data_IF_230329380863
#
_entry.id   IF_230329380863
#
_cell.length_a   1.000
_cell.length_b   1.000
_cell.length_c   1.000
_cell.angle_alpha   90.00
_cell.angle_beta   90.00
_cell.angle_gamma   90.00
#
_symmetry.space_group_name_H-M   'P 1'
#
loop_
_entity.id
_entity.type
_entity.pdbx_description
1 polymer ?
#
# COMPACT_ATOMS: atom_id res chain seq x y z
N UNK A 1 3.12 16.54 15.63
CA UNK A 1 2.84 14.61 16.35
C UNK A 1 4.00 14.20 16.86
N UNK A 2 4.24 12.95 17.73
CA UNK A 2 5.43 12.56 17.99
C UNK A 2 5.88 11.70 16.51
N UNK A 3 5.07 11.28 15.88
CA UNK A 3 4.95 10.51 14.75
C UNK A 3 6.36 11.47 13.69
N UNK A 4 5.65 12.27 13.74
CA UNK A 4 6.30 13.62 12.97
C UNK A 4 7.45 13.80 13.04
N UNK A 5 7.74 14.48 14.64
CA UNK A 5 9.39 14.33 14.98
C UNK A 5 10.59 13.00 14.83
N UNK A 6 9.92 12.01 14.92
CA UNK A 6 10.61 10.80 14.80
C UNK A 6 11.28 10.99 13.36
N UNK A 7 10.16 10.85 12.77
CA UNK A 7 10.60 11.49 11.16
C UNK A 7 11.41 11.97 11.03
N UNK A 8 11.13 13.61 11.14
CA UNK A 8 11.96 14.80 11.12
C UNK A 8 13.42 14.17 11.71
N UNK A 9 13.45 13.98 13.02
CA UNK A 9 14.75 13.03 13.27
C UNK A 9 15.58 12.05 12.75
N UNK A 10 15.21 11.26 12.34
CA UNK A 10 15.46 10.52 11.66
C UNK A 10 15.77 10.47 10.14
N UNK A 11 15.13 11.65 9.46
CA UNK A 11 15.37 11.91 8.26
C UNK A 11 16.66 12.88 8.05
N UNK A 12 17.08 13.73 8.81
CA UNK A 12 17.79 14.68 9.43
C UNK A 12 19.58 13.52 9.79
N UNK A 13 19.17 12.29 10.46
CA UNK A 13 20.29 12.06 11.08
C UNK A 13 20.57 10.96 9.76
N UNK A 14 19.93 10.94 8.83
CA UNK A 14 20.00 10.49 7.38
C UNK A 14 20.85 11.21 6.09
N UNK A 15 20.49 12.69 6.38
CA UNK A 15 20.97 13.86 5.55
C UNK A 15 19.71 13.90 4.60
N UNK A 16 18.61 13.37 4.94
CA UNK A 16 17.20 13.73 4.16
C UNK A 16 16.59 15.06 4.11
N UNK A 17 16.73 15.37 2.90
CA UNK A 17 15.62 17.40 2.69
C UNK A 17 15.16 17.53 2.27
N UNK A 18 13.63 17.73 2.17
CA UNK A 18 12.37 18.41 1.27
C UNK A 18 12.98 19.31 0.32
N UNK A 19 12.76 19.55 -1.02
CA UNK A 19 13.20 20.83 -1.73
C UNK A 19 11.97 21.94 -1.28
N UNK A 20 11.89 22.84 -2.08
CA UNK A 20 10.89 23.81 -1.63
C UNK A 20 9.57 23.77 -2.90
N UNK A 21 10.79 22.99 -4.31
CA UNK A 21 9.54 23.22 -5.18
C UNK A 21 8.52 21.50 -5.07
N UNK A 22 8.88 20.32 -4.02
CA UNK A 22 8.10 20.00 -3.27
C UNK A 22 7.40 19.95 -2.70
N UNK A 23 7.53 20.70 -1.76
CA UNK A 23 6.48 21.21 -0.67
C UNK A 23 5.79 22.29 -1.36
N UNK A 24 5.64 22.38 -2.27
CA UNK A 24 4.71 23.89 -3.19
C UNK A 24 4.08 22.40 -4.00
N UNK A 25 4.58 21.33 -4.59
CA UNK A 25 4.19 20.65 -5.77
C UNK A 25 2.73 19.75 -4.68
N UNK A 26 3.49 19.29 -3.83
CA UNK A 26 2.73 18.67 -2.15
C UNK A 26 1.07 19.50 -1.97
N UNK A 27 1.39 20.59 -1.96
CA UNK A 27 0.24 21.41 -1.49
C UNK A 27 -0.54 21.64 -2.56
N UNK A 28 0.04 21.62 -3.83
CA UNK A 28 -0.61 22.00 -5.12
C UNK A 28 -2.15 21.19 -5.43
N UNK A 29 -1.12 19.66 -5.28
CA UNK A 29 -1.92 18.14 -5.30
C UNK A 29 -2.85 18.41 -4.36
N UNK A 30 -2.68 18.88 -2.67
CA UNK A 30 -3.76 19.02 -1.35
C UNK A 30 -4.75 19.72 -2.19
N UNK A 31 -4.70 20.94 -2.70
CA UNK A 31 -5.46 21.47 -3.26
C UNK A 31 -6.26 21.72 -4.62
N UNK A 32 -6.19 20.40 -4.94
CA UNK A 32 -6.39 19.99 -6.55
C UNK A 32 -6.37 20.90 -7.93
N UNK A 33 -4.88 21.84 -7.50
CA UNK A 33 -4.33 22.68 -8.70
C UNK A 33 -3.54 21.74 -9.32
N UNK A 34 -3.89 21.61 -10.88
CA UNK A 34 -2.95 21.12 -11.84
C UNK A 34 -1.94 22.30 -12.32
N UNK A 35 -0.74 22.28 -12.47
CA UNK A 35 0.02 23.24 -12.24
C UNK A 35 0.00 22.96 -14.55
N UNK A 36 0.24 22.01 -14.35
CA UNK A 36 0.21 21.49 -16.39
C UNK A 36 -0.37 21.95 -17.10
N UNK A 37 -1.84 21.53 -16.61
CA UNK A 37 -2.73 22.62 -17.98
C UNK A 37 -2.90 24.00 -17.02
N UNK A 38 -2.50 24.66 -16.20
CA UNK A 38 -1.97 26.21 -16.41
C UNK A 38 -1.14 26.36 -17.23
N UNK A 39 0.02 25.91 -16.89
CA UNK A 39 1.76 25.71 -18.02
C UNK A 39 0.78 25.93 -19.33
N UNK A 40 0.44 24.88 -19.61
CA UNK A 40 -0.45 24.98 -21.07
C UNK A 40 -1.62 25.71 -21.72
N UNK A 41 -2.11 26.19 -20.57
CA UNK A 41 -2.99 27.45 -21.13
C UNK A 41 -2.66 29.12 -21.70
N UNK A 42 -1.01 28.81 -20.84
CA UNK A 42 0.01 29.92 -21.04
C UNK A 42 0.34 30.18 -22.05
N UNK A 43 0.66 28.83 -22.68
CA UNK A 43 1.25 27.82 -23.91
C UNK A 43 0.57 28.72 -25.39
N UNK A 44 -0.51 27.97 -25.17
CA UNK A 44 -1.72 28.46 -26.15
C UNK A 44 -1.88 29.72 -26.46
N UNK A 45 -1.87 30.60 -24.86
CA UNK A 45 -2.01 31.81 -25.08
C UNK A 45 -1.21 32.76 -26.00
N UNK A 46 -0.18 32.55 -26.03
CA UNK A 46 1.15 33.20 -26.33
C UNK A 46 1.71 32.61 -27.64
N UNK A 47 1.08 31.55 -28.57
CA UNK A 47 0.65 31.18 -29.69
C UNK A 47 -0.41 31.47 -30.47
N UNK A 48 -0.89 31.91 -29.69
CA UNK A 48 -2.60 32.89 -30.44
C UNK A 48 -1.97 33.90 -30.79
N UNK A 49 -1.07 35.23 -30.70
CA UNK A 49 -0.69 36.11 -30.11
C UNK A 49 0.30 36.83 -31.11
N UNK A 50 0.79 35.51 -31.75
CA UNK A 50 1.33 35.36 -33.34
C UNK A 50 1.02 35.58 -34.41
N UNK A 51 0.85 36.12 -35.60
CA UNK A 51 0.08 36.73 -36.84
C UNK A 51 -0.80 35.48 -37.64
N UNK A 52 -1.76 34.95 -37.09
CA UNK A 52 -2.72 34.24 -38.41
C UNK A 52 -4.55 34.50 -38.15
N UNK A 53 -4.78 34.65 -39.08
CA UNK A 53 -6.67 34.80 -38.55
C UNK A 53 -6.66 33.59 -38.87
N UNK A 54 -7.43 33.22 -38.34
CA UNK A 54 -8.48 31.57 -37.68
C UNK A 54 -9.83 31.71 -37.58
N UNK A 55 -10.54 30.77 -38.36
CA UNK A 55 -11.97 31.30 -38.87
C UNK A 55 -12.88 30.39 -37.31
N UNK A 56 -13.85 30.95 -36.57
CA UNK A 56 -14.18 30.65 -35.61
C UNK A 56 -15.05 29.01 -35.54
N UNK A 57 -14.56 28.29 -35.30
CA UNK A 57 -15.07 27.08 -34.11
C UNK A 57 -14.91 27.06 -33.00
N UNK A 58 -16.68 27.56 -32.59
CA UNK A 58 -16.62 27.12 -30.67
C UNK A 58 -15.94 26.10 -30.14
N UNK A 59 -15.08 26.40 -29.43
CA UNK A 59 -14.75 25.77 -28.66
C UNK A 59 -15.04 25.63 -27.06
N UNK A 60 -15.35 25.18 -26.45
CA UNK A 60 -16.36 25.16 -25.05
C UNK A 60 -15.46 26.15 -24.07
N UNK A 61 -15.89 27.06 -23.77
CA UNK A 61 -15.80 28.10 -22.86
C UNK A 61 -14.88 27.14 -21.84
N UNK A 62 -13.47 27.02 -21.44
CA UNK A 62 -12.94 26.79 -20.40
C UNK A 62 -13.35 27.59 -18.93
N UNK A 63 -14.05 26.72 -18.06
CA UNK A 63 -13.88 27.63 -16.87
C UNK A 63 -12.80 27.73 -16.40
N UNK A 64 -13.38 29.36 -15.65
CA UNK A 64 -11.92 29.55 -14.98
C UNK A 64 -11.57 28.70 -13.89
N UNK A 65 -10.20 27.78 -14.31
CA UNK A 65 -9.39 27.30 -13.01
C UNK A 65 -8.99 27.92 -12.48
N UNK A 66 -9.43 28.04 -11.23
CA UNK A 66 -9.15 29.23 -10.16
C UNK A 66 -7.50 29.12 -9.94
N UNK A 67 -7.16 30.51 -9.65
CA UNK A 67 -5.22 30.58 -9.60
C UNK A 67 -5.28 29.38 -8.61
N UNK A 68 -4.09 29.57 -8.37
CA UNK A 68 -2.93 28.81 -7.05
C UNK A 68 -3.76 29.86 -5.68
N UNK A 69 -2.84 31.07 -5.60
CA UNK A 69 -3.26 31.64 -4.72
C UNK A 69 -4.82 32.03 -4.13
N UNK A 70 -5.88 31.95 -5.48
CA UNK A 70 -7.23 32.24 -4.92
C UNK A 70 -7.67 30.54 -4.56
N UNK A 71 -7.16 29.41 -4.65
CA UNK A 71 -7.45 28.14 -3.72
C UNK A 71 -6.48 28.05 -2.41
N UNK A 72 -5.17 28.95 -2.49
CA UNK A 72 -4.81 28.36 -1.49
C UNK A 72 -5.24 29.71 -0.18
N UNK A 73 -5.80 30.89 -0.76
CA UNK A 73 -6.70 31.80 -0.12
C UNK A 73 -7.91 30.88 0.44
N UNK A 74 -8.56 30.35 -0.53
CA UNK A 74 -9.77 29.55 -0.07
C UNK A 74 -9.53 28.37 1.16
N UNK A 75 -8.62 28.03 0.98
CA UNK A 75 -8.19 26.70 1.76
C UNK A 75 -8.00 27.20 3.00
N UNK A 76 -6.82 28.10 2.64
CA UNK A 76 -6.45 29.28 4.20
C UNK A 76 -8.03 29.92 5.12
N UNK A 77 -9.00 30.50 4.75
CA UNK A 77 -10.08 30.31 5.25
C UNK A 77 -10.96 29.69 5.71
N UNK A 78 -11.32 28.33 4.69
CA UNK A 78 -12.16 27.51 4.93
C UNK A 78 -11.93 26.14 5.43
N UNK A 79 -10.38 26.11 5.51
CA UNK A 79 -9.65 25.29 6.43
C UNK A 79 -9.55 25.56 7.36
N UNK A 80 -7.85 26.16 7.06
CA UNK A 80 -7.20 26.48 8.36
C UNK A 80 -7.63 27.46 9.31
N UNK A 81 -8.12 28.34 9.22
CA UNK A 81 -9.02 29.25 10.13
C UNK A 81 -10.19 28.67 10.52
N UNK A 82 -11.21 27.67 10.34
CA UNK A 82 -11.91 27.48 10.85
C UNK A 82 -11.57 26.25 11.82
N UNK A 83 -10.73 25.51 11.67
CA UNK A 83 -9.72 24.23 12.12
C UNK A 83 -8.91 24.81 13.75
N UNK A 84 -8.50 26.13 13.25
CA UNK A 84 -7.81 26.51 14.01
C UNK A 84 -6.23 26.10 13.37
N UNK A 85 -6.23 25.55 12.83
CA UNK A 85 -4.97 24.87 11.89
C UNK A 85 -3.76 26.11 11.42
N UNK A 86 -2.52 26.38 12.44
CA UNK A 86 -1.65 27.43 12.07
C UNK A 86 -1.42 26.67 10.49
N UNK A 87 -0.81 28.27 9.43
CA UNK A 87 -0.29 27.56 8.37
C UNK A 87 1.12 26.80 8.23
N UNK A 88 1.72 27.69 9.44
CA UNK A 88 3.13 26.79 9.49
C UNK A 88 3.34 25.14 9.87
N UNK A 89 1.87 25.03 10.94
CA UNK A 89 1.70 23.68 11.07
C UNK A 89 1.26 23.15 10.07
N UNK A 90 0.78 23.26 9.49
CA UNK A 90 0.75 22.80 7.87
C UNK A 90 1.55 22.49 7.30
N UNK A 91 2.47 24.08 7.17
CA UNK A 91 3.52 23.17 6.25
C UNK A 91 4.79 22.14 7.23
N UNK A 92 4.45 22.21 8.16
CA UNK A 92 4.98 21.26 8.84
C UNK A 92 5.13 19.40 8.71
N UNK A 93 3.85 19.61 8.48
CA UNK A 93 2.60 18.26 8.35
C UNK A 93 2.92 17.66 7.05
N UNK A 94 3.14 18.69 6.29
CA UNK A 94 3.73 18.58 4.78
C UNK A 94 4.94 18.14 4.57
N UNK A 95 5.40 18.84 4.87
CA UNK A 95 7.02 18.27 5.21
C UNK A 95 7.25 17.00 5.81
N UNK A 96 6.68 16.82 7.19
CA UNK A 96 7.27 15.59 7.94
C UNK A 96 6.95 14.66 6.54
N UNK A 97 4.89 14.63 5.55
CA UNK A 97 4.91 13.15 5.24
C UNK A 97 5.65 13.57 4.04
N UNK A 98 6.46 14.22 3.33
CA UNK A 98 7.57 13.77 2.28
C UNK A 98 8.62 13.64 2.55
N UNK A 99 9.46 13.84 3.99
CA UNK A 99 10.46 13.06 4.42
C UNK A 99 10.18 11.27 4.89
N UNK A 100 8.93 11.59 5.56
CA UNK A 100 8.22 9.76 5.67
C UNK A 100 8.29 9.22 4.44
N UNK A 101 8.07 9.82 3.38
CA UNK A 101 8.25 9.08 1.64
C UNK A 101 9.83 8.68 1.71
N UNK A 102 10.14 9.86 1.64
CA UNK A 102 11.85 9.92 1.22
C UNK A 102 12.40 8.47 2.61
N UNK A 103 12.03 8.62 3.55
CA UNK A 103 11.98 7.91 4.62
C UNK A 103 12.10 6.15 4.61
N UNK A 104 11.05 6.22 3.56
CA UNK A 104 10.35 4.54 3.28
C UNK A 104 11.48 4.35 2.06
N UNK A 105 11.68 4.70 1.49
CA UNK A 105 12.69 4.78 0.36
C UNK A 105 14.07 4.10 0.54
N UNK A 106 14.57 4.99 1.25
CA UNK A 106 15.77 5.10 2.76
C UNK A 106 15.95 3.92 2.95
N UNK A 107 14.84 3.27 3.63
CA UNK A 107 15.09 2.19 4.55
C UNK A 107 14.66 1.08 4.08
N UNK A 108 14.06 1.08 2.63
CA UNK A 108 13.65 0.34 1.60
C UNK A 108 14.47 -0.22 1.03
N UNK A 109 15.66 0.66 0.78
CA UNK A 109 16.79 0.39 0.06
C UNK A 109 17.40 -1.33 0.52
N UNK A 110 17.34 -1.26 1.54
CA UNK A 110 18.15 -3.15 2.47
C UNK A 110 16.62 -4.19 2.27
N UNK A 111 15.68 -3.55 1.92
CA UNK A 111 14.65 -4.94 1.84
C UNK A 111 14.97 -5.84 0.33
N UNK A 112 14.85 -7.09 0.70
CA UNK A 112 15.37 -7.98 0.06
C UNK A 112 14.32 -8.09 -0.87
N UNK A 113 14.67 -7.77 -2.37
CA UNK A 113 13.72 -7.78 -3.27
C UNK A 113 13.33 -8.89 -4.43
N UNK A 114 14.76 -9.82 -4.16
CA UNK A 114 14.47 -11.53 -4.82
C UNK A 114 13.90 -12.12 -3.63
N UNK A 115 12.74 -12.88 -3.48
CA UNK A 115 12.49 -13.84 -2.55
C UNK A 115 11.87 -15.01 -3.30
N UNK A 116 11.95 -16.12 -2.26
CA UNK A 116 11.33 -17.95 -3.01
C UNK A 116 9.78 -17.13 -2.76
N UNK A 117 9.00 -17.81 -3.48
CA UNK A 117 7.98 -17.47 -3.85
C UNK A 117 7.02 -18.69 -4.80
N UNK A 118 5.68 -18.54 -3.97
CA UNK A 118 5.09 -19.79 -4.63
C UNK A 118 3.09 -19.15 -4.95
N UNK A 119 3.13 -19.77 -6.63
CA UNK A 119 2.36 -20.06 -6.64
C UNK A 119 1.26 -20.52 -7.24
N UNK A 120 -0.26 -20.75 -6.72
CA UNK A 120 -1.34 -21.49 -7.03
C UNK A 120 -2.81 -21.60 -6.62
N UNK A 121 -3.39 -22.57 -6.51
CA UNK A 121 -4.43 -22.35 -5.53
C UNK A 121 -4.73 -22.95 -3.98
N UNK A 122 -5.44 -22.31 -3.19
CA UNK A 122 -5.85 -22.46 -1.80
C UNK A 122 -7.22 -23.14 -1.98
N UNK A 123 -7.82 -23.95 -1.01
CA UNK A 123 -8.69 -24.87 -0.74
C UNK A 123 -8.97 -24.98 0.40
N UNK A 124 -10.12 -23.87 1.30
CA UNK A 124 -10.29 -24.61 2.59
C UNK A 124 -11.23 -25.44 2.87
N UNK A 125 -11.59 -26.88 3.46
CA UNK A 125 -12.42 -27.36 3.13
C UNK A 125 -13.03 -27.99 4.64
N UNK A 126 -13.83 -28.52 4.86
CA UNK A 126 -14.96 -28.81 6.04
C UNK A 126 -13.63 -29.85 6.54
N UNK A 127 -13.65 -31.54 6.24
CA UNK A 127 -13.10 -32.33 7.05
C UNK A 127 -11.83 -32.70 6.31
N UNK A 128 -10.93 -33.48 6.97
CA UNK A 128 -10.16 -34.37 6.60
C UNK A 128 -10.18 -35.46 5.16
N UNK A 129 -11.37 -36.30 5.32
CA UNK A 129 -11.71 -36.93 4.28
C UNK A 129 -12.14 -36.05 3.41
N UNK A 130 -12.56 -35.10 3.02
CA UNK A 130 -12.84 -33.93 2.18
C UNK A 130 -11.65 -33.42 1.38
N UNK A 131 -10.32 -33.38 2.07
CA UNK A 131 -8.79 -32.87 2.10
C UNK A 131 -8.58 -33.88 1.41
N UNK A 132 -8.46 -35.07 1.88
CA UNK A 132 -8.12 -36.16 0.71
C UNK A 132 -9.23 -36.92 -0.52
N UNK A 133 -9.61 -36.54 0.05
CA UNK A 133 -11.13 -37.14 -1.85
C UNK A 133 -10.31 -35.55 -2.64
N UNK A 134 -10.16 -34.32 -2.01
CA UNK A 134 -9.73 -33.05 -2.85
C UNK A 134 -8.23 -33.34 -3.83
N UNK A 135 -7.16 -34.11 -2.54
CA UNK A 135 -5.86 -33.98 -2.88
C UNK A 135 -5.58 -35.24 -3.93
N UNK A 136 -6.88 -36.06 -4.03
CA UNK A 136 -6.58 -37.29 -5.00
C UNK A 136 -7.55 -36.83 -6.45
N UNK A 137 -8.28 -36.11 -6.19
CA UNK A 137 -8.72 -35.29 -7.68
C UNK A 137 -7.94 -34.74 -8.46
N UNK A 138 -7.03 -33.51 -7.72
CA UNK A 138 -5.97 -32.72 -8.03
C UNK A 138 -4.63 -33.58 -8.53
N UNK A 139 -4.06 -34.75 -7.32
CA UNK A 139 -2.73 -35.56 -8.08
C UNK A 139 -3.09 -36.65 -8.59
N UNK A 140 -4.11 -37.26 -8.50
CA UNK A 140 -4.51 -38.49 -9.37
C UNK A 140 -5.15 -38.60 -10.28
N UNK A 141 -6.01 -37.83 -10.31
CA UNK A 141 -6.80 -37.55 -11.32
C UNK A 141 -6.90 -36.54 -12.62
N UNK A 142 -5.87 -35.99 -12.10
CA UNK A 142 -5.56 -34.59 -12.70
C UNK A 142 -6.43 -33.27 -12.90
N UNK A 143 -7.36 -33.16 -12.02
CA UNK A 143 -8.47 -32.34 -12.35
C UNK A 143 -7.79 -30.84 -11.87
N UNK A 144 -8.73 -30.07 -13.15
CA UNK A 144 -8.18 -28.63 -13.04
C UNK A 144 -8.31 -27.87 -11.62
N UNK A 145 -7.51 -26.96 -11.34
CA UNK A 145 -8.02 -26.59 -9.73
C UNK A 145 -9.04 -25.44 -10.03
N UNK A 146 -8.73 -24.47 -10.84
CA UNK A 146 -9.79 -23.86 -11.63
C UNK A 146 -11.19 -23.97 -11.26
N UNK A 147 -11.35 -25.39 -12.06
CA UNK A 147 -13.01 -26.03 -12.33
C UNK A 147 -13.45 -26.33 -10.82
N UNK A 148 -12.50 -26.99 -9.74
CA UNK A 148 -12.52 -27.36 -8.68
C UNK A 148 -13.09 -25.82 -8.06
N UNK A 149 -12.46 -24.69 -7.78
CA UNK A 149 -12.78 -23.57 -7.37
C UNK A 149 -14.14 -23.24 -7.39
N UNK A 150 -14.32 -23.41 -9.17
CA UNK A 150 -16.10 -22.74 -9.67
C UNK A 150 -16.97 -23.87 -9.11
N UNK A 151 -17.04 -25.01 -8.90
CA UNK A 151 -17.79 -26.30 -8.04
C UNK A 151 -17.99 -25.50 -6.53
N UNK A 152 -16.70 -25.18 -5.97
CA UNK A 152 -16.66 -24.83 -4.42
C UNK A 152 -18.15 -23.14 -4.13
N UNK A 153 -17.38 -22.39 -5.26
CA UNK A 153 -18.32 -20.97 -5.30
C UNK A 153 -19.61 -21.28 -5.50
N UNK A 154 -20.16 -22.53 -6.64
CA UNK A 154 -21.38 -22.86 -6.81
C UNK A 154 -22.41 -23.59 -5.71
N UNK A 155 -21.39 -24.50 -4.42
CA UNK A 155 -22.46 -25.29 -3.41
C UNK A 155 -22.85 -24.54 -2.59
N UNK A 156 -22.61 -23.11 -2.48
CA UNK A 156 -23.02 -22.28 -1.01
C UNK A 156 -22.41 -22.97 0.05
N UNK A 157 -22.00 -23.75 0.21
CA UNK A 157 -21.43 -24.20 1.57
C UNK A 157 -20.24 -23.22 2.19
N UNK A 158 -20.74 -22.22 2.88
CA UNK A 158 -19.48 -21.29 3.68
C UNK A 158 -18.50 -21.78 3.82
N UNK A 159 -18.04 -23.24 4.54
CA UNK A 159 -17.17 -23.91 4.88
C UNK A 159 -16.03 -24.23 3.88
N UNK A 160 -16.46 -24.34 2.33
CA UNK A 160 -15.74 -24.52 1.34
C UNK A 160 -15.43 -23.33 0.74
N UNK A 161 -14.02 -23.33 0.45
CA UNK A 161 -13.34 -21.93 -0.21
C UNK A 161 -12.34 -21.98 -1.30
N UNK A 162 -12.55 -21.89 -2.24
CA UNK A 162 -11.48 -21.85 -3.17
C UNK A 162 -11.07 -19.99 -3.87
N UNK A 163 -9.66 -20.40 -3.38
CA UNK A 163 -8.82 -19.04 -3.66
C UNK A 163 -7.82 -19.33 -4.59
N UNK A 164 -7.54 -18.60 -5.73
CA UNK A 164 -6.37 -18.51 -6.37
C UNK A 164 -5.50 -17.48 -6.33
N UNK A 165 -4.28 -17.69 -6.15
CA UNK A 165 -3.65 -16.47 -5.84
C UNK A 165 -2.22 -16.55 -6.71
N UNK A 166 -1.67 -15.81 -7.20
CA UNK A 166 -0.32 -15.21 -7.66
C UNK A 166 0.89 -14.70 -7.53
N UNK A 167 1.75 -15.91 -7.43
CA UNK A 167 3.29 -15.22 -6.90
C UNK A 167 3.27 -15.07 -5.54
N UNK A 168 3.52 -15.12 -4.29
CA UNK A 168 3.00 -14.91 -2.90
C UNK A 168 4.70 -15.06 -2.46
N UNK A 169 5.44 -14.40 -2.15
CA UNK A 169 6.41 -14.48 -0.93
C UNK A 169 6.49 -15.53 -0.13
N UNK A 170 7.25 -15.86 0.59
CA UNK A 170 7.47 -16.18 2.11
C UNK A 170 7.34 -15.53 2.70
N UNK A 171 6.53 -15.96 3.72
CA UNK A 171 5.80 -14.78 5.18
C UNK A 171 4.38 -14.16 4.69
N UNK A 172 3.98 -14.23 3.57
CA UNK A 172 2.54 -13.74 3.33
C UNK A 172 1.64 -14.45 3.68
N UNK A 173 1.72 -16.19 2.92
CA UNK A 173 0.98 -17.02 3.53
C UNK A 173 0.74 -17.16 5.16
N UNK A 174 1.85 -17.50 5.90
CA UNK A 174 2.21 -17.34 7.05
C UNK A 174 1.87 -16.14 8.07
N UNK A 175 1.67 -15.04 7.55
CA UNK A 175 0.70 -13.91 8.61
C UNK A 175 -0.51 -13.79 8.42
N UNK A 176 -1.17 -14.25 7.52
CA UNK A 176 -2.73 -14.13 6.79
C UNK A 176 -3.34 -16.05 8.11
N UNK A 177 -2.58 -17.10 7.41
CA UNK A 177 -3.13 -18.55 7.58
C UNK A 177 -2.62 -18.90 8.65
N UNK A 178 -1.01 -18.56 8.96
CA UNK A 178 -0.54 -19.37 9.71
C UNK A 178 0.99 -20.09 8.91
N UNK A 179 1.46 -20.26 9.80
CA UNK A 179 3.04 -20.63 9.26
C UNK A 179 3.17 -22.42 9.11
N UNK A 180 2.36 -23.14 9.85
CA UNK A 180 2.34 -24.74 9.11
C UNK A 180 0.94 -24.45 7.46
N UNK A 181 0.11 -23.61 7.27
CA UNK A 181 -0.19 -23.42 5.70
C UNK A 181 0.82 -23.12 5.18
N UNK A 182 1.51 -21.92 5.05
CA UNK A 182 2.59 -21.97 4.64
C UNK A 182 3.51 -22.93 4.21
N UNK A 183 4.15 -22.99 5.16
CA UNK A 183 5.06 -24.75 4.96
C UNK A 183 4.65 -25.64 4.19
N UNK A 184 3.07 -26.34 4.20
CA UNK A 184 2.67 -26.80 3.11
C UNK A 184 2.98 -26.31 1.75
N UNK A 185 2.86 -24.58 1.91
CA UNK A 185 2.50 -24.36 0.40
C UNK A 185 4.34 -24.78 -0.34
N UNK A 186 5.22 -24.10 0.42
CA UNK A 186 6.35 -24.24 -0.09
C UNK A 186 7.21 -25.89 -0.11
N UNK A 187 6.75 -25.96 0.62
CA UNK A 187 7.43 -27.75 0.83
C UNK A 187 6.86 -28.97 -0.47
N UNK A 188 5.33 -28.23 -0.96
CA UNK A 188 4.55 -28.86 -1.70
C UNK A 188 5.38 -28.95 -3.13
N UNK A 189 5.57 -29.48 -4.05
CA UNK A 189 6.43 -29.85 -5.20
C UNK A 189 5.33 -29.37 -6.34
N UNK A 190 5.69 -28.31 -7.85
CA UNK A 190 5.31 -28.26 -8.34
C UNK A 190 3.87 -28.93 -9.23
N UNK A 191 2.52 -28.61 -9.30
CA UNK A 191 1.95 -29.74 -9.97
C UNK A 191 1.05 -30.72 -8.88
N UNK A 192 1.39 -30.48 -7.75
CA UNK A 192 0.65 -31.54 -6.51
C UNK A 192 0.25 -30.41 -5.37
N UNK A 193 -1.11 -31.17 -5.00
CA UNK A 193 -1.55 -30.64 -3.69
C UNK A 193 -0.97 -31.03 -2.20
N UNK A 194 -0.39 -30.13 -1.51
CA UNK A 194 -0.75 -30.50 -0.15
C UNK A 194 -1.03 -31.12 0.92
N UNK A 195 -0.73 -32.14 1.59
CA UNK A 195 -1.72 -32.04 3.13
C UNK A 195 -2.31 -31.55 3.58
N UNK A 196 -3.38 -31.59 3.97
CA UNK A 196 -3.78 -30.88 4.61
C UNK A 196 -3.61 -30.19 6.17
N UNK A 197 -3.70 -29.29 6.53
CA UNK A 197 -2.99 -28.36 7.51
C UNK A 197 -3.97 -27.33 7.79
N UNK A 198 -4.40 -27.24 9.16
CA UNK A 198 -4.67 -26.09 10.29
C UNK A 198 -4.21 -24.88 9.52
N UNK A 199 -5.12 -23.73 9.49
CA UNK A 199 -4.81 -22.85 9.86
C UNK A 199 -4.66 -21.97 10.81
N UNK A 200 -4.52 -20.72 11.26
CA UNK A 200 -4.85 -19.99 12.73
C UNK A 200 -5.90 -19.58 12.61
N UNK A 201 -6.91 -19.45 11.82
CA UNK A 201 -8.21 -19.21 11.98
C UNK A 201 -8.94 -20.45 12.59
N UNK A 202 -8.80 -22.07 12.24
CA UNK A 202 -8.63 -23.20 12.63
C UNK A 202 -10.19 -23.99 11.16
N UNK A 203 -9.15 -23.27 9.92
CA UNK A 203 -10.06 -24.00 9.21
C UNK A 203 -9.09 -24.86 8.29
N UNK A 204 -9.23 -26.36 8.04
CA UNK A 204 -8.41 -26.96 6.85
C UNK A 204 -8.45 -26.14 5.70
N UNK A 205 -7.07 -26.36 5.19
CA UNK A 205 -6.62 -25.46 4.02
C UNK A 205 -5.59 -26.87 3.29
N UNK A 206 -5.49 -27.14 2.14
CA UNK A 206 -5.02 -28.02 1.30
C UNK A 206 -4.38 -26.74 0.03
N UNK A 207 -3.32 -26.83 -0.28
CA UNK A 207 -2.75 -25.24 -1.31
C UNK A 207 -2.31 -26.69 -2.18
N UNK A 208 -2.97 -26.57 -3.46
CA UNK A 208 -2.24 -26.78 -4.89
C UNK A 208 -1.35 -25.77 -5.31
N UNK A 209 0.23 -26.25 -5.73
CA UNK A 209 1.06 -25.57 -5.89
C UNK A 209 1.26 -25.59 -7.68
N UNK A 210 1.47 -24.27 -8.44
CA UNK A 210 1.61 -24.19 -10.06
C UNK A 210 2.34 -23.77 -10.31
N UNK A 211 3.20 -23.02 -9.06
CA UNK A 211 4.97 -21.89 -9.30
C UNK A 211 5.60 -22.36 -8.05
N UNK A 212 7.03 -22.44 -8.46
CA UNK A 212 7.74 -22.00 -7.01
C UNK A 212 9.13 -21.82 -7.63
N UNK A 213 9.28 -20.33 -7.45
CA UNK A 213 10.45 -20.32 -7.52
C UNK A 213 11.05 -18.59 -6.96
N UNK A 214 12.56 -18.56 -6.76
CA UNK A 214 13.21 -17.17 -6.26
C UNK A 214 12.62 -16.38 -7.80
N UNK A 215 12.09 -15.03 -7.60
CA UNK A 215 12.24 -14.01 -8.22
C UNK A 215 11.86 -12.94 -7.87
N UNK A 216 11.86 -11.98 -8.35
CA UNK A 216 11.79 -10.37 -8.28
C UNK A 216 9.80 -10.40 -7.63
N UNK A 217 10.30 -9.33 -6.50
CA UNK A 217 8.50 -9.15 -6.16
C UNK A 217 8.09 -8.30 -6.80
N UNK A 218 6.93 -8.21 -7.10
CA UNK A 218 5.61 -6.99 -7.95
C UNK A 218 6.44 -5.91 -7.13
N UNK A 219 6.41 -4.74 -7.68
CA UNK A 219 6.20 -3.54 -7.31
C UNK A 219 5.29 -2.78 -6.32
N UNK A 220 4.21 -3.71 -6.17
CA UNK A 220 3.27 -3.77 -4.80
C UNK A 220 3.67 -4.30 -4.23
N UNK A 221 4.36 -5.50 -3.54
CA UNK A 221 4.92 -6.31 -3.08
C UNK A 221 5.97 -5.52 -2.04
N UNK A 222 6.94 -4.95 -3.21
CA UNK A 222 8.00 -4.21 -3.17
C UNK A 222 7.53 -3.06 -2.01
N UNK A 223 6.62 -2.29 -2.70
CA UNK A 223 6.16 -1.47 -2.12
C UNK A 223 5.24 -1.24 -0.42
N UNK A 224 4.69 -2.60 -0.21
CA UNK A 224 4.32 -2.90 0.96
C UNK A 224 5.38 -3.79 1.98
N UNK A 225 6.65 -4.02 1.42
CA UNK A 225 7.86 -4.70 2.33
C UNK A 225 8.63 -3.51 2.36
N UNK A 226 8.96 -2.52 1.78
CA UNK A 226 9.63 -1.09 2.54
C UNK A 226 8.39 -0.36 3.34
N UNK A 227 7.11 -0.39 3.17
CA UNK A 227 6.58 0.05 4.20
C UNK A 227 6.58 -0.57 5.87
N UNK A 228 6.18 -1.45 5.52
CA UNK A 228 6.83 -2.65 6.67
C UNK A 228 8.38 -2.46 7.27
N UNK A 229 9.07 -2.31 6.74
CA UNK A 229 10.42 -1.97 6.56
C UNK A 229 10.14 0.02 7.79
N UNK A 230 9.65 0.63 7.35
CA UNK A 230 9.37 1.43 8.04
C UNK A 230 8.75 1.43 9.15
N UNK A 231 7.39 1.06 9.20
CA UNK A 231 6.28 0.64 10.20
C UNK A 231 6.80 0.46 11.35
N UNK A 232 7.81 -0.85 11.06
CA UNK A 232 8.81 -1.71 12.14
C UNK A 232 9.60 -0.70 13.00
N UNK A 233 10.72 0.56 11.75
CA UNK A 233 11.40 1.16 12.35
C UNK A 233 10.65 2.57 12.95
N UNK A 234 9.49 2.76 13.16
CA UNK A 234 8.82 3.82 13.71
C UNK A 234 8.67 2.82 14.85
N UNK A 235 7.63 1.88 14.92
CA UNK A 235 7.38 1.07 16.53
C UNK A 235 8.77 1.26 17.03
N UNK A 236 9.83 0.95 16.35
CA UNK A 236 11.18 0.45 17.89
C UNK A 236 11.41 2.11 17.96
N UNK A 237 11.41 3.44 17.09
CA UNK A 237 11.67 4.42 17.17
C UNK A 237 10.42 5.16 18.82
N UNK A 238 9.48 4.93 18.69
CA UNK A 238 8.44 5.30 19.88
C UNK A 238 8.71 4.65 21.17
N UNK A 239 9.68 3.06 20.83
CA UNK A 239 9.67 2.64 22.04
C UNK A 239 11.02 3.21 22.86
N UNK A 240 12.07 3.96 22.04
CA UNK A 240 13.16 3.58 22.71
C UNK A 240 13.15 5.03 22.62
N UNK A 241 12.72 6.10 22.50
CA UNK A 241 13.00 7.53 22.21
C UNK A 241 12.10 8.11 22.56
N UNK A 242 10.66 7.35 22.87
CA UNK A 242 9.78 8.68 23.49
C UNK A 242 9.35 8.71 24.80
N UNK A 243 9.22 9.00 25.47
CA UNK A 243 8.78 9.15 27.19
C UNK A 243 7.42 9.65 27.42
N UNK A 244 6.56 9.04 27.88
CA UNK A 244 5.02 9.30 27.92
C UNK A 244 5.08 9.59 29.47
N UNK A 245 4.95 11.18 29.55
CA UNK A 245 4.71 11.71 30.76
C UNK A 245 3.13 11.40 31.11
N UNK A 246 3.30 11.10 32.81
CA UNK A 246 1.79 10.82 33.43
C UNK A 246 1.29 12.36 33.73
N UNK A 247 0.27 12.71 33.17
CA UNK A 247 -0.56 14.07 33.02
C UNK A 247 -1.27 14.46 34.89
N UNK A 248 -1.70 13.30 34.96
CA UNK A 248 -2.30 13.12 36.94
C UNK A 248 -1.40 13.59 37.95
N UNK A 249 -0.29 12.68 37.55
CA UNK A 249 0.93 13.38 38.52
C UNK A 249 1.75 14.55 38.48
N UNK A 250 1.29 15.59 37.10
CA UNK A 250 1.51 16.30 37.18
C UNK A 250 0.86 17.60 37.67
N UNK A 251 -0.74 17.80 37.73
CA UNK A 251 -1.83 18.46 38.46
C UNK A 251 -1.73 18.36 39.73
N UNK A 252 -0.97 19.52 40.38
CA UNK A 252 -1.22 19.75 41.63
C UNK A 252 -2.54 19.80 41.83
N UNK A 253 -2.97 18.49 42.95
CA UNK A 253 -4.05 19.10 43.93
C UNK A 253 -3.73 20.23 44.91
N UNK A 254 -4.52 21.25 45.05
CA UNK A 254 -4.49 22.17 46.08
C UNK A 254 -5.34 21.93 47.08
#
# INVERSE_FOLDING_TARGET
MIEEELVRQEAAARGLTVADDDMQLRTEQLLGYDREAASSAITETTTLTDTAAITESATATPQPQMSYDELYKQFRTNVLDITRFSEKDFRRMVEAQLLSESLIEALGENVTKVQDQVEGTMFAVATEEDAEALRTRLNDEGADPAAIVEEFDADDDSATIGYTFTWLPVGYIGSQLGTDVERAAFNTAVGNASPAVFGNDGQLYVVYVTGHEERELSESMLGSAQQQAYDTWLSEAKTSTVEYLDWEAAVVTE
#
